data_IF_001615021126
#
_entry.id   IF_001615021126
#
_cell.length_a   1.000
_cell.length_b   1.000
_cell.length_c   1.000
_cell.angle_alpha   90.00
_cell.angle_beta   90.00
_cell.angle_gamma   90.00
#
_symmetry.space_group_name_H-M   'P 1'
#
loop_
_entity.id
_entity.type
_entity.pdbx_description
1 polymer ?
#
# COMPACT_ATOMS: atom_id res chain seq x y z
N UNK A 1 -34.76 -1.70 14.02
CA UNK A 1 -34.03 -0.39 14.32
C UNK A 1 -32.99 -0.51 13.48
N UNK A 2 -32.29 0.39 12.16
CA UNK A 2 -31.32 0.18 11.81
C UNK A 2 -30.55 1.40 12.41
N UNK A 3 -29.60 1.20 13.45
CA UNK A 3 -28.50 1.77 13.52
C UNK A 3 -27.85 2.42 12.16
N UNK A 4 -28.17 3.80 12.24
CA UNK A 4 -27.05 4.46 11.37
C UNK A 4 -25.46 4.39 11.25
N UNK A 5 -25.27 3.25 10.84
CA UNK A 5 -23.45 3.02 11.40
C UNK A 5 -22.65 3.76 9.90
N UNK A 6 -23.38 5.36 9.77
CA UNK A 6 -22.54 5.87 9.20
C UNK A 6 -21.26 7.17 10.04
N UNK A 7 -20.08 6.55 9.24
CA UNK A 7 -19.05 6.55 10.00
C UNK A 7 -18.91 8.19 9.59
N UNK A 8 -19.25 8.91 10.64
CA UNK A 8 -18.44 10.53 10.74
C UNK A 8 -17.19 10.88 10.83
N UNK A 9 -16.77 11.33 10.04
CA UNK A 9 -15.23 12.20 10.52
C UNK A 9 -15.48 13.11 11.61
N UNK A 10 -13.93 13.15 12.34
CA UNK A 10 -12.85 12.32 12.00
C UNK A 10 -12.87 11.46 11.99
N UNK A 11 -12.07 10.28 11.44
CA UNK A 11 -11.32 8.74 11.73
C UNK A 11 -9.97 8.66 12.08
N UNK A 12 -9.50 7.99 12.51
CA UNK A 12 -8.21 7.55 13.18
C UNK A 12 -7.62 6.14 12.55
N UNK A 13 -6.65 6.71 12.23
CA UNK A 13 -5.36 5.08 11.81
C UNK A 13 -5.01 5.06 12.98
N UNK A 14 -4.53 3.56 13.66
CA UNK A 14 -3.62 3.26 14.34
C UNK A 14 -2.18 2.60 13.74
N UNK A 15 -1.04 3.96 14.58
CA UNK A 15 -0.21 3.91 13.90
C UNK A 15 0.99 2.89 14.91
N UNK A 16 1.51 2.28 14.65
CA UNK A 16 2.92 1.44 15.88
C UNK A 16 4.16 2.05 15.22
N UNK A 17 4.83 2.57 16.53
CA UNK A 17 6.19 2.98 16.75
C UNK A 17 7.24 1.72 16.86
N UNK A 18 8.15 1.87 16.03
CA UNK A 18 9.18 0.58 16.12
C UNK A 18 10.66 0.66 16.32
N UNK A 19 11.42 -0.16 17.18
CA UNK A 19 12.78 0.09 17.00
C UNK A 19 13.12 -1.55 17.28
N UNK A 20 14.67 -1.78 16.91
CA UNK A 20 15.12 -2.80 17.35
C UNK A 20 15.34 -3.06 18.54
N UNK A 21 15.25 -4.04 19.43
CA UNK A 21 15.62 -4.43 20.83
C UNK A 21 17.00 -4.80 20.67
N UNK A 22 17.75 -5.13 21.90
CA UNK A 22 19.27 -4.93 21.69
C UNK A 22 19.53 -6.95 21.33
N UNK A 23 18.55 -7.35 20.98
CA UNK A 23 18.84 -8.96 20.57
C UNK A 23 18.46 -8.71 18.69
N UNK A 24 18.24 -7.72 18.95
CA UNK A 24 18.38 -7.56 16.99
C UNK A 24 17.21 -7.75 16.46
N UNK A 25 15.77 -7.84 17.38
CA UNK A 25 14.67 -8.58 17.22
C UNK A 25 13.51 -6.70 16.69
N UNK A 26 13.02 -6.77 16.35
CA UNK A 26 11.45 -5.58 16.24
C UNK A 26 10.73 -5.78 17.24
N UNK A 27 10.35 -4.58 17.69
CA UNK A 27 9.20 -4.57 18.84
C UNK A 27 8.72 -2.93 18.61
N UNK A 28 7.60 -3.01 19.03
CA UNK A 28 6.32 -2.30 19.13
C UNK A 28 7.19 -1.16 20.25
N UNK A 29 7.34 0.14 20.19
CA UNK A 29 8.09 0.79 21.22
C UNK A 29 6.44 2.01 22.03
N UNK A 30 5.80 2.10 20.74
CA UNK A 30 4.34 2.71 21.50
C UNK A 30 2.73 2.98 20.06
N UNK A 31 1.93 2.80 20.58
CA UNK A 31 0.58 2.75 19.84
C UNK A 31 0.19 4.02 19.87
N UNK A 32 -0.03 4.94 18.51
CA UNK A 32 -1.17 6.17 18.73
C UNK A 32 -1.58 6.04 17.45
N UNK A 33 -3.47 6.40 17.92
CA UNK A 33 -4.36 6.71 16.35
C UNK A 33 -3.72 8.20 16.45
N UNK A 34 -3.97 8.33 15.04
CA UNK A 34 -3.79 9.62 14.39
C UNK A 34 -5.45 9.76 13.79
N UNK A 35 -5.78 11.08 14.11
CA UNK A 35 -6.92 11.55 13.58
C UNK A 35 -7.03 12.78 12.23
N UNK A 36 -7.95 11.95 11.25
CA UNK A 36 -8.03 12.51 9.89
C UNK A 36 -9.49 13.13 10.28
N UNK A 37 -8.93 14.56 9.80
CA UNK A 37 -10.07 15.60 9.52
C UNK A 37 -9.84 16.16 8.04
N UNK A 38 -11.15 16.05 7.29
CA UNK A 38 -11.24 16.45 5.93
C UNK A 38 -11.15 17.84 6.35
N UNK A 39 -9.94 18.76 5.08
CA UNK A 39 -9.59 19.64 4.76
C UNK A 39 -10.84 20.37 4.31
N UNK A 40 -11.03 21.41 4.91
CA UNK A 40 -12.13 22.80 4.08
C UNK A 40 -12.33 22.36 3.09
N UNK A 41 -13.87 22.50 2.36
CA UNK A 41 -14.26 22.30 1.16
C UNK A 41 -14.54 20.82 -0.02
N UNK A 42 -14.18 20.08 1.38
CA UNK A 42 -14.41 18.41 1.06
C UNK A 42 -15.51 17.55 1.38
N UNK A 43 -15.72 16.43 1.23
CA UNK A 43 -17.24 16.30 1.58
C UNK A 43 -16.75 15.19 2.98
N UNK A 44 -17.93 14.83 3.40
CA UNK A 44 -17.60 13.58 4.68
C UNK A 44 -16.74 12.35 4.05
N UNK A 45 -16.99 11.84 3.19
CA UNK A 45 -16.60 10.55 2.55
C UNK A 45 -15.72 10.55 1.74
N UNK A 46 -15.07 11.26 0.95
CA UNK A 46 -14.69 11.75 0.51
C UNK A 46 -13.44 12.76 -0.07
N UNK A 47 -11.78 12.96 1.55
CA UNK A 47 -11.45 14.24 1.59
C UNK A 47 -9.87 14.11 1.68
N UNK A 48 -9.16 14.99 1.00
CA UNK A 48 -7.69 15.40 1.97
C UNK A 48 -7.58 16.09 2.71
N UNK A 49 -7.00 15.77 4.20
CA UNK A 49 -6.84 15.82 5.29
C UNK A 49 -5.95 16.96 5.66
N UNK A 50 -6.65 17.73 7.03
CA UNK A 50 -5.42 18.74 7.33
C UNK A 50 -4.55 18.07 8.04
N UNK A 51 -3.37 18.42 7.61
CA UNK A 51 -2.31 18.06 8.51
C UNK A 51 -1.29 19.05 9.64
N UNK A 52 -1.94 18.38 10.68
CA UNK A 52 -1.66 18.87 11.98
C UNK A 52 -0.10 18.31 12.69
N UNK A 53 0.23 19.04 13.55
CA UNK A 53 2.24 18.68 13.75
C UNK A 53 1.63 17.26 15.34
N UNK A 54 1.90 16.17 14.39
CA UNK A 54 2.32 14.99 15.28
C UNK A 54 3.17 14.68 15.91
N UNK A 55 3.40 14.19 17.37
CA UNK A 55 4.13 13.46 18.39
C UNK A 55 4.24 11.97 18.70
N UNK A 56 4.33 11.26 17.85
CA UNK A 56 4.10 10.23 18.15
C UNK A 56 4.38 9.17 19.58
N UNK A 57 5.63 9.72 19.52
CA UNK A 57 5.85 8.98 21.28
C UNK A 57 5.95 10.19 22.46
N UNK A 58 5.51 9.52 23.43
CA UNK A 58 5.55 10.26 25.14
C UNK A 58 7.65 10.63 25.39
N UNK A 59 7.99 9.22 24.75
CA UNK A 59 9.42 9.22 24.93
C UNK A 59 10.06 8.69 23.65
N UNK A 60 10.78 9.61 23.65
CA UNK A 60 11.69 10.01 22.35
C UNK A 60 12.79 8.91 22.48
N UNK A 61 13.41 8.23 21.35
CA UNK A 61 14.80 7.67 21.42
C UNK A 61 16.03 8.43 21.38
N UNK A 62 16.77 7.75 21.87
CA UNK A 62 17.83 8.33 21.70
C UNK A 62 18.33 8.46 20.09
N UNK A 63 17.90 7.66 19.60
CA UNK A 63 18.40 7.75 18.29
C UNK A 63 17.96 8.67 17.51
N UNK A 64 18.39 10.17 16.72
CA UNK A 64 17.53 11.24 15.58
C UNK A 64 16.70 10.99 14.93
N UNK A 65 17.38 9.55 13.83
CA UNK A 65 16.58 8.94 12.70
C UNK A 65 15.42 8.23 13.26
N UNK A 66 15.05 7.84 14.25
CA UNK A 66 13.75 7.73 15.01
C UNK A 66 13.06 8.53 15.19
N UNK A 67 14.14 9.23 15.72
CA UNK A 67 12.94 10.70 16.11
C UNK A 67 12.31 11.46 15.41
N UNK A 68 13.24 11.35 14.13
CA UNK A 68 12.42 12.23 13.05
C UNK A 68 11.46 11.61 12.37
N UNK A 69 11.53 10.25 12.34
CA UNK A 69 10.08 9.55 11.97
C UNK A 69 8.67 9.40 13.15
N UNK A 70 9.13 9.75 14.06
CA UNK A 70 8.07 10.10 15.65
C UNK A 70 7.42 11.50 15.31
N UNK A 71 8.03 12.33 14.50
CA UNK A 71 7.21 14.08 15.26
C UNK A 71 7.31 14.30 13.23
N UNK A 72 5.93 15.12 13.14
CA UNK A 72 6.02 15.66 11.89
C UNK A 72 4.54 15.90 11.38
N UNK A 73 3.95 16.45 10.74
CA UNK A 73 3.08 16.70 10.02
C UNK A 73 2.08 15.34 9.96
N UNK A 74 0.69 15.27 10.35
CA UNK A 74 -0.02 13.88 10.20
C UNK A 74 -0.10 13.33 8.60
N UNK A 75 0.04 14.47 7.40
CA UNK A 75 0.40 14.12 5.85
C UNK A 75 1.90 13.38 5.67
N UNK A 76 2.62 14.07 6.56
CA UNK A 76 3.76 13.48 6.66
C UNK A 76 4.05 12.10 7.20
N UNK A 77 3.33 11.38 8.67
CA UNK A 77 3.90 10.64 9.00
C UNK A 77 2.81 9.22 7.99
N UNK A 78 1.48 9.46 8.07
CA UNK A 78 1.13 8.79 6.83
C UNK A 78 1.72 8.63 5.51
N UNK A 79 2.37 9.60 5.05
CA UNK A 79 2.97 9.24 3.87
C UNK A 79 4.32 8.34 3.98
N UNK A 80 4.36 8.01 5.24
CA UNK A 80 5.68 6.81 5.69
C UNK A 80 5.29 5.71 5.65
N UNK A 81 3.93 5.54 5.45
CA UNK A 81 3.43 3.88 5.38
C UNK A 81 2.77 3.76 4.21
N UNK A 82 2.13 4.98 3.68
CA UNK A 82 1.63 4.21 2.52
C UNK A 82 1.87 5.24 1.59
N UNK A 83 2.60 4.38 0.73
CA UNK A 83 3.51 5.37 -0.90
C UNK A 83 3.16 5.00 -2.47
N UNK A 84 3.11 6.02 -2.96
CA UNK A 84 3.17 6.02 -4.61
C UNK A 84 4.27 5.04 -5.13
N UNK A 85 3.62 3.94 -5.90
CA UNK A 85 4.12 2.97 -6.64
C UNK A 85 4.14 3.96 -7.97
N UNK A 86 5.68 4.31 -8.03
CA UNK A 86 6.31 4.90 -9.33
C UNK A 86 6.92 4.06 -10.29
N UNK A 87 7.05 4.55 -11.73
CA UNK A 87 7.93 3.90 -12.34
C UNK A 87 8.47 4.74 -13.42
N UNK A 88 10.03 4.93 -13.69
CA UNK A 88 10.87 5.63 -15.08
C UNK A 88 11.56 4.97 -15.42
N UNK A 89 11.79 4.80 -16.96
CA UNK A 89 13.44 5.04 -17.23
C UNK A 89 14.34 6.18 -17.47
N UNK A 90 15.39 5.90 -17.55
CA UNK A 90 16.48 6.82 -17.69
C UNK A 90 16.35 7.39 -19.26
N UNK A 91 15.82 8.51 -18.86
CA UNK A 91 15.99 9.69 -20.16
C UNK A 91 13.92 10.21 -20.33
N UNK A 92 13.52 9.34 -19.39
CA UNK A 92 12.03 9.94 -19.54
C UNK A 92 12.15 10.97 -19.02
N UNK A 93 11.10 11.82 -19.30
CA UNK A 93 10.78 13.49 -18.84
C UNK A 93 9.79 13.13 -17.53
N UNK A 94 9.56 12.24 -17.21
CA UNK A 94 8.51 12.11 -16.30
C UNK A 94 8.65 10.69 -15.54
N UNK A 95 8.41 10.51 -13.91
CA UNK A 95 8.23 9.42 -13.87
C UNK A 95 6.56 9.13 -13.52
N UNK A 96 6.06 7.94 -14.05
CA UNK A 96 5.08 7.71 -14.04
C UNK A 96 4.05 7.32 -12.63
N UNK A 97 3.31 7.61 -12.32
CA UNK A 97 2.19 6.98 -10.83
C UNK A 97 1.74 5.88 -11.27
N UNK A 98 1.75 5.19 -10.84
CA UNK A 98 1.17 4.04 -11.41
C UNK A 98 -0.07 3.66 -10.26
N UNK A 99 0.35 3.57 -8.92
CA UNK A 99 -1.07 3.85 -8.41
C UNK A 99 -0.42 3.40 -6.34
N UNK A 100 -0.87 2.64 -5.36
CA UNK A 100 -0.42 2.67 -3.92
C UNK A 100 0.23 1.76 -4.02
N UNK A 101 0.95 1.63 -2.55
CA UNK A 101 1.60 0.68 -1.84
C UNK A 101 1.35 0.96 -0.18
N UNK A 102 1.36 0.28 0.16
CA UNK A 102 1.47 0.04 1.69
C UNK A 102 2.62 -0.40 2.72
N UNK A 103 3.01 0.05 3.25
CA UNK A 103 4.31 -0.71 3.39
C UNK A 103 4.00 -1.06 5.28
N UNK A 104 3.97 -2.62 5.21
CA UNK A 104 3.64 -3.83 6.19
C UNK A 104 4.61 -4.77 7.27
N UNK A 105 5.91 -4.02 7.06
CA UNK A 105 6.88 -4.44 7.90
C UNK A 105 8.23 -3.80 8.04
N UNK A 106 8.69 -3.42 9.21
CA UNK A 106 9.81 -2.59 9.32
C UNK A 106 11.06 -3.38 8.19
N UNK A 107 11.17 -4.13 7.51
CA UNK A 107 12.52 -4.64 6.82
C UNK A 107 11.79 -4.10 5.47
N UNK A 108 11.18 -3.56 4.69
CA UNK A 108 10.75 -3.32 3.77
C UNK A 108 10.10 -4.27 3.15
N UNK A 109 8.90 -4.75 3.91
CA UNK A 109 7.34 -5.41 3.33
C UNK A 109 6.62 -4.98 2.50
N UNK A 110 6.14 -4.48 1.40
CA UNK A 110 5.21 -3.75 1.06
C UNK A 110 4.10 -4.80 0.29
N UNK A 111 2.56 -4.13 0.34
CA UNK A 111 1.37 -4.38 -0.16
C UNK A 111 0.92 -3.67 -1.18
N UNK A 112 0.39 -4.43 -2.28
CA UNK A 112 0.15 -3.36 -3.35
C UNK A 112 -1.36 -4.25 -4.11
N UNK A 113 -2.01 -3.79 -5.11
CA UNK A 113 -2.67 -4.59 -6.33
C UNK A 113 -1.68 -5.41 -7.30
N UNK A 114 -1.78 -6.80 -7.76
CA UNK A 114 -1.37 -7.63 -8.18
C UNK A 114 -1.17 -6.91 -9.54
N UNK A 115 -2.12 -6.35 -10.55
CA UNK A 115 -2.18 -5.07 -11.13
C UNK A 115 -1.09 -4.02 -11.48
N UNK A 116 -1.33 -3.45 -10.69
CA UNK A 116 -0.15 -2.41 -9.87
C UNK A 116 1.29 -3.18 -10.66
N UNK A 117 1.49 -4.09 -10.46
CA UNK A 117 3.16 -4.64 -10.97
C UNK A 117 3.03 -4.63 -12.50
N UNK A 118 1.60 -5.21 -12.43
CA UNK A 118 1.91 -5.27 -14.22
C UNK A 118 1.67 -4.78 -14.97
N UNK A 119 1.68 -3.38 -15.02
CA UNK A 119 1.25 -2.31 -15.55
C UNK A 119 2.36 -1.57 -16.22
N UNK A 120 3.64 -1.99 -16.04
CA UNK A 120 4.63 -2.03 -17.03
C UNK A 120 5.00 -3.06 -17.99
N UNK A 121 4.06 -4.27 -18.03
CA UNK A 121 3.50 -4.89 -19.05
C UNK A 121 2.50 -5.00 -20.00
N UNK A 122 1.26 -4.57 -19.20
CA UNK A 122 0.30 -4.30 -19.43
C UNK A 122 0.09 -3.12 -20.76
N UNK A 123 0.99 -2.10 -20.16
CA UNK A 123 1.09 -1.15 -20.36
C UNK A 123 2.22 -0.70 -21.82
N UNK A 124 3.22 -1.94 -21.81
CA UNK A 124 4.30 -2.10 -22.66
C UNK A 124 5.43 -1.00 -22.65
N UNK A 125 5.49 -0.40 -21.41
CA UNK A 125 6.77 0.47 -21.20
C UNK A 125 7.45 -0.37 -20.42
N UNK A 126 7.51 -1.45 -19.76
CA UNK A 126 8.88 -1.70 -19.13
C UNK A 126 8.98 -3.43 -18.65
N UNK A 127 8.00 -4.35 -18.79
CA UNK A 127 7.97 -5.66 -18.95
C UNK A 127 8.13 -6.39 -19.98
N UNK A 128 8.40 -7.88 -19.95
CA UNK A 128 8.35 -8.70 -20.76
C UNK A 128 7.99 -10.21 -20.00
N UNK A 129 7.08 -11.07 -20.58
CA UNK A 129 6.83 -12.49 -20.15
C UNK A 129 8.41 -13.30 -20.66
N UNK A 130 9.03 -13.71 -19.40
CA UNK A 130 9.38 -14.89 -19.58
C UNK A 130 9.08 -16.25 -19.42
N UNK A 131 8.47 -17.08 -20.10
CA UNK A 131 8.44 -18.38 -19.82
C UNK A 131 6.84 -17.93 -19.17
N UNK A 132 7.17 -18.81 -17.50
CA UNK A 132 6.13 -18.06 -16.89
C UNK A 132 5.91 -17.17 -15.58
N UNK A 133 7.09 -16.33 -16.43
CA UNK A 133 7.27 -14.94 -15.21
C UNK A 133 7.23 -14.09 -15.90
N UNK A 134 7.27 -12.97 -15.20
CA UNK A 134 7.14 -11.90 -15.56
C UNK A 134 8.37 -11.10 -15.26
N UNK A 135 9.45 -10.32 -16.07
CA UNK A 135 10.81 -9.45 -16.18
C UNK A 135 10.68 -8.16 -16.32
N UNK A 136 10.96 -7.66 -15.49
CA UNK A 136 11.41 -5.73 -15.93
C UNK A 136 12.34 -5.81 -16.45
N UNK A 137 12.64 -4.42 -17.42
CA UNK A 137 13.88 -4.28 -18.42
C UNK A 137 14.62 -3.46 -17.20
N UNK A 138 16.32 -4.17 -17.65
CA UNK A 138 17.18 -3.28 -17.08
C UNK A 138 17.14 -1.70 -17.08
N UNK A 139 16.35 -1.23 -17.36
CA UNK A 139 16.76 -0.10 -17.16
C UNK A 139 15.16 0.72 -16.74
N UNK A 140 14.59 -0.67 -16.26
CA UNK A 140 13.19 0.23 -15.68
C UNK A 140 13.40 0.62 -14.17
N UNK A 141 13.17 1.59 -13.73
CA UNK A 141 13.19 2.06 -12.03
C UNK A 141 11.81 1.70 -12.05
N UNK A 142 11.50 0.69 -11.06
CA UNK A 142 10.38 0.58 -10.41
C UNK A 142 10.54 0.40 -9.23
N UNK A 143 9.28 0.54 -8.39
CA UNK A 143 9.26 0.97 -6.77
C UNK A 143 8.47 2.12 -5.94
N UNK A 144 8.58 2.60 -5.26
CA UNK A 144 8.35 3.08 -4.11
C UNK A 144 9.14 4.43 -3.94
N UNK A 145 8.22 5.92 -3.14
CA UNK A 145 8.99 6.74 -3.07
C UNK A 145 8.66 7.04 -1.71
N UNK A 146 9.60 7.97 -0.90
CA UNK A 146 8.99 7.88 0.49
C UNK A 146 9.45 8.95 0.94
N UNK A 147 9.19 9.84 1.53
CA UNK A 147 8.96 10.96 2.04
C UNK A 147 10.22 11.37 3.03
N UNK A 148 11.11 12.07 3.08
CA UNK A 148 12.68 12.40 4.01
C UNK A 148 11.84 13.09 5.46
N UNK A 149 12.11 13.27 6.13
CA UNK A 149 11.72 14.13 7.35
C UNK A 149 12.13 15.97 7.05
N UNK A 150 11.08 15.92 7.63
CA UNK A 150 11.53 17.79 7.52
C UNK A 150 13.01 18.16 8.36
N UNK A 151 12.87 17.34 9.18
CA UNK A 151 14.03 17.30 10.55
C UNK A 151 15.55 17.17 10.08
N UNK A 152 15.42 16.65 8.51
CA UNK A 152 17.07 16.55 8.18
C UNK A 152 17.36 17.89 7.45
N UNK A 153 16.57 18.88 7.39
CA UNK A 153 16.90 20.21 6.75
C UNK A 153 16.54 20.01 5.21
N UNK A 154 16.23 19.03 4.66
CA UNK A 154 15.88 19.24 2.81
C UNK A 154 14.05 18.36 3.04
N UNK A 155 13.47 19.28 2.57
CA UNK A 155 12.71 19.10 1.90
C UNK A 155 12.32 17.60 0.35
N UNK A 156 12.06 16.74 0.65
CA UNK A 156 12.79 15.48 -0.80
C UNK A 156 12.26 14.41 -0.50
N UNK A 157 12.32 13.63 -1.61
CA UNK A 157 12.36 11.85 -1.21
C UNK A 157 12.90 11.04 -1.91
N UNK A 158 13.11 9.68 -0.96
CA UNK A 158 13.54 8.54 -1.38
C UNK A 158 13.31 7.46 -2.56
N UNK A 159 13.34 7.04 -3.40
CA UNK A 159 13.20 5.77 -4.27
C UNK A 159 13.52 4.58 -3.12
N UNK A 160 13.14 4.15 -3.66
CA UNK A 160 13.13 2.59 -2.79
C UNK A 160 12.73 1.36 -4.21
N UNK A 161 13.34 0.65 -5.15
CA UNK A 161 12.92 -0.14 -6.13
C UNK A 161 12.81 -1.18 -5.27
N UNK A 162 11.81 -1.94 -5.97
CA UNK A 162 11.06 -3.34 -6.12
C UNK A 162 12.59 -4.73 -6.30
N UNK A 163 13.04 -4.93 -4.61
CA UNK A 163 14.17 -5.69 -5.01
C UNK A 163 13.70 -7.25 -5.03
N UNK A 164 11.99 -7.67 -4.71
CA UNK A 164 11.33 -8.60 -4.96
C UNK A 164 10.14 -8.21 -5.00
N UNK A 165 9.36 -9.23 -5.84
CA UNK A 165 7.84 -9.06 -5.75
C UNK A 165 7.29 -10.57 -6.17
N UNK A 166 6.15 -10.55 -5.55
CA UNK A 166 4.92 -11.93 -5.64
C UNK A 166 3.82 -11.86 -6.52
N UNK A 167 3.62 -12.22 -6.77
CA UNK A 167 2.24 -12.53 -7.87
C UNK A 167 1.49 -13.85 -7.95
N UNK A 168 0.54 -14.31 -7.86
CA UNK A 168 0.08 -15.71 -7.60
C UNK A 168 -1.09 -15.66 -8.86
N UNK A 169 -0.90 -16.46 -9.81
CA UNK A 169 -1.36 -16.38 -10.79
C UNK A 169 -1.26 -17.54 -12.17
N UNK A 170 -1.47 -17.17 -13.14
CA UNK A 170 -1.06 -18.04 -14.48
C UNK A 170 -0.86 -17.55 -15.90
N UNK A 171 -0.43 -17.82 -16.56
CA UNK A 171 -0.53 -17.51 -17.90
C UNK A 171 -1.87 -18.01 -18.62
N UNK A 172 -1.99 -17.47 -19.45
CA UNK A 172 -3.50 -18.08 -20.11
C UNK A 172 -2.72 -17.36 -21.79
N UNK A 173 -2.35 -18.34 -22.47
CA UNK A 173 -2.34 -18.42 -23.63
C UNK A 173 -3.76 -18.35 -24.62
N UNK A 174 -3.87 -17.20 -25.29
CA UNK A 174 -5.21 -17.09 -25.97
C UNK A 174 -4.47 -17.84 -27.69
N UNK A 175 -5.69 -18.93 -27.88
CA UNK A 175 -5.39 -18.97 -29.83
C UNK A 175 -6.22 -18.12 -30.41
N UNK A 176 -6.43 -17.15 -30.37
CA UNK A 176 -6.99 -15.84 -31.47
C UNK A 176 -5.55 -15.09 -31.39
N UNK A 177 -5.24 -14.98 -32.65
CA UNK A 177 -4.10 -14.36 -33.14
C UNK A 177 -4.17 -12.56 -32.88
N UNK A 178 -5.37 -12.52 -32.58
CA UNK A 178 -5.79 -10.90 -32.62
C UNK A 178 -5.45 -10.79 -30.78
N UNK A 179 -5.73 -11.49 -29.76
CA UNK A 179 -5.53 -11.13 -28.31
C UNK A 179 -4.05 -11.83 -28.18
N UNK A 180 -3.49 -10.62 -27.00
CA UNK A 180 -2.63 -11.12 -26.46
C UNK A 180 -2.69 -12.16 -25.34
N UNK A 181 -1.47 -12.74 -24.51
CA UNK A 181 -1.97 -13.82 -23.83
C UNK A 181 -1.69 -12.73 -22.41
N UNK A 182 -2.88 -13.30 -21.22
CA UNK A 182 -2.75 -12.65 -20.35
C UNK A 182 -2.65 -13.24 -19.11
N UNK A 183 -2.30 -12.33 -18.09
CA UNK A 183 -2.14 -13.13 -16.63
C UNK A 183 -3.64 -13.07 -15.79
N UNK A 184 -3.93 -14.54 -15.43
CA UNK A 184 -5.10 -14.81 -14.83
C UNK A 184 -4.31 -15.06 -13.32
N UNK A 185 -4.91 -13.92 -12.55
CA UNK A 185 -4.58 -13.43 -10.90
C UNK A 185 -5.54 -14.92 -9.93
N UNK A 186 -4.54 -14.97 -9.12
CA UNK A 186 -5.12 -15.86 -8.10
C UNK A 186 -5.87 -15.23 -7.40
N UNK A 187 -5.42 -13.98 -6.92
CA UNK A 187 -5.73 -12.64 -5.92
C UNK A 187 -4.85 -11.85 -6.68
N UNK A 188 -5.98 -10.40 -6.49
CA UNK A 188 -5.11 -9.06 -7.07
C UNK A 188 -4.47 -8.06 -5.81
N UNK A 189 -4.05 -9.31 -4.90
CA UNK A 189 -3.10 -8.39 -3.83
C UNK A 189 -1.62 -8.81 -4.47
N UNK A 190 -0.77 -7.97 -4.28
CA UNK A 190 0.70 -8.38 -4.78
C UNK A 190 1.86 -8.26 -3.29
N UNK A 191 2.77 -8.77 -3.08
CA UNK A 191 3.92 -8.55 -1.73
C UNK A 191 4.93 -7.87 -2.89
N UNK A 192 5.30 -7.03 -2.29
CA UNK A 192 6.77 -6.76 -2.64
C UNK A 192 7.90 -6.46 -1.26
N UNK A 193 9.30 -6.47 -1.84
CA UNK A 193 10.20 -6.29 -0.83
C UNK A 193 11.04 -4.91 -1.92
N UNK A 194 11.10 -4.17 -0.42
CA UNK A 194 12.17 -2.73 -0.74
C UNK A 194 13.62 -2.75 0.05
N UNK A 195 14.21 -2.23 -0.12
CA UNK A 195 15.51 -2.03 0.70
C UNK A 195 15.08 -1.82 2.08
N UNK A 196 15.99 -1.99 3.21
CA UNK A 196 15.87 -1.43 4.46
C UNK A 196 15.91 0.24 4.07
N UNK A 197 15.56 0.71 5.43
CA UNK A 197 16.02 2.09 5.76
C UNK A 197 17.53 1.86 6.12
N UNK A 198 18.22 3.39 5.64
CA UNK A 198 20.17 3.10 6.37
C UNK A 198 19.62 3.29 7.47
N UNK A 199 20.67 2.97 8.30
CA UNK A 199 21.01 3.53 9.21
C UNK A 199 20.71 2.73 10.30
N UNK A 200 19.67 1.52 9.60
CA UNK A 200 19.31 0.70 10.49
C UNK A 200 18.02 0.73 10.67
N UNK A 201 17.39 2.07 10.58
CA UNK A 201 15.92 2.44 10.67
C UNK A 201 14.83 2.09 10.74
N UNK A 202 13.70 1.96 11.27
CA UNK A 202 12.68 1.09 10.89
C UNK A 202 11.74 1.63 9.91
N UNK A 203 11.27 1.18 8.51
CA UNK A 203 10.09 1.37 7.88
C UNK A 203 9.33 1.77 8.69
N UNK A 204 8.26 2.45 8.41
CA UNK A 204 7.00 2.16 9.32
C UNK A 204 5.72 1.87 8.89
N UNK A 205 5.45 0.81 9.42
CA UNK A 205 4.33 -0.54 8.83
C UNK A 205 2.75 -0.35 9.41
N UNK A 206 2.13 -0.34 9.08
CA UNK A 206 0.74 -0.39 8.84
C UNK A 206 0.31 -1.62 9.97
N UNK A 207 -0.68 -1.93 11.27
CA UNK A 207 -1.04 -3.42 11.34
C UNK A 207 -1.45 -4.08 9.68
N UNK A 208 -1.86 -5.58 10.39
CA UNK A 208 -2.10 -6.11 9.24
C UNK A 208 -3.54 -6.75 10.23
N UNK A 209 -4.82 -7.06 9.34
CA UNK A 209 -5.42 -8.33 9.63
C UNK A 209 -5.63 -9.25 8.97
N UNK A 210 -5.84 -10.72 9.37
CA UNK A 210 -6.80 -11.80 8.63
C UNK A 210 -8.22 -12.15 8.74
N UNK A 211 -8.84 -11.08 9.49
CA UNK A 211 -10.63 -10.87 9.52
C UNK A 211 -11.01 -10.71 8.41
N UNK A 212 -11.51 -11.39 7.82
CA UNK A 212 -12.73 -10.74 6.75
C UNK A 212 -13.47 -9.49 7.03
N UNK A 213 -13.72 -8.50 6.24
CA UNK A 213 -14.83 -7.32 6.44
C UNK A 213 -15.94 -8.16 6.68
N UNK A 214 -16.98 -7.67 7.46
CA UNK A 214 -18.31 -7.90 7.26
C UNK A 214 -19.07 -7.53 6.54
N UNK A 215 -20.32 -7.71 6.00
CA UNK A 215 -21.33 -6.94 5.41
C UNK A 215 -21.65 -5.99 6.82
N UNK A 216 -22.00 -4.65 5.89
CA UNK A 216 -22.47 -3.44 6.47
C UNK A 216 -21.04 -2.57 7.59
N UNK A 217 -20.22 -3.14 7.26
CA UNK A 217 -18.88 -2.61 8.34
C UNK A 217 -18.92 -1.73 7.97
N UNK A 218 -18.09 -0.85 8.45
CA UNK A 218 -17.77 0.67 7.66
C UNK A 218 -16.20 0.69 7.37
N UNK A 219 -15.41 0.64 6.06
CA UNK A 219 -14.39 0.72 5.60
C UNK A 219 -13.55 1.94 4.98
N UNK A 220 -12.63 2.49 5.28
CA UNK A 220 -11.84 3.70 4.32
C UNK A 220 -10.75 3.05 3.94
N UNK A 221 -9.86 3.90 2.62
CA UNK A 221 -8.85 3.51 1.66
C UNK A 221 -8.25 4.90 2.38
N UNK A 222 -6.96 4.62 2.15
CA UNK A 222 -6.04 5.89 2.13
C UNK A 222 -5.13 5.81 0.87
N UNK A 223 -5.29 6.79 -0.24
CA UNK A 223 -4.39 6.66 -1.19
C UNK A 223 -4.01 7.74 -2.07
N UNK A 224 -3.52 7.98 -2.89
CA UNK A 224 -3.11 8.44 -4.08
C UNK A 224 -4.08 8.89 -5.05
N UNK A 225 -5.61 10.05 -5.33
CA UNK A 225 -5.95 9.57 -5.82
C UNK A 225 -5.69 10.76 -7.19
N UNK A 226 -5.80 10.65 -8.53
CA UNK A 226 -5.34 11.02 -9.29
C UNK A 226 -3.84 11.69 -9.07
N UNK A 227 -3.01 11.15 -9.04
CA UNK A 227 -2.05 11.52 -9.00
C UNK A 227 -0.86 11.79 -10.16
N UNK A 228 -0.73 12.77 -10.68
CA UNK A 228 0.13 13.57 -12.06
C UNK A 228 1.11 12.75 -11.51
N UNK A 229 1.90 12.45 -12.90
CA UNK A 229 2.88 12.13 -13.42
C UNK A 229 4.16 12.90 -12.82
N UNK A 230 5.06 12.64 -12.02
CA UNK A 230 5.70 13.85 -11.76
C UNK A 230 6.94 14.20 -12.61
N UNK A 231 7.29 15.40 -12.67
CA UNK A 231 8.31 15.89 -13.73
C UNK A 231 9.45 16.01 -13.76
N UNK A 232 10.35 15.11 -14.81
CA UNK A 232 11.68 15.04 -14.59
C UNK A 232 12.27 16.34 -15.50
N UNK A 233 13.56 17.01 -15.08
CA UNK A 233 14.47 17.58 -15.68
C UNK A 233 16.11 17.14 -15.77
N UNK A 234 16.34 17.04 -16.26
CA UNK A 234 18.38 16.34 -17.06
C UNK A 234 18.88 17.79 -17.09
N UNK A 235 19.99 18.05 -15.99
CA UNK A 235 21.16 19.22 -16.32
C UNK A 235 21.95 18.65 -16.60
N UNK A 236 23.20 19.40 -16.52
CA UNK A 236 24.95 19.10 -16.55
C UNK A 236 24.78 18.47 -14.99
N UNK A 237 23.75 18.84 -14.36
CA UNK A 237 24.39 18.00 -12.55
C UNK A 237 23.38 16.48 -12.66
N UNK A 238 22.98 16.46 -13.78
CA UNK A 238 22.14 14.75 -13.72
C UNK A 238 20.61 15.15 -13.27
N UNK A 239 19.82 14.02 -13.30
CA UNK A 239 18.37 14.57 -12.89
C UNK A 239 17.65 15.06 -11.66
N UNK A 240 17.05 16.20 -12.21
CA UNK A 240 16.02 16.77 -10.83
C UNK A 240 14.52 16.84 -10.97
N UNK A 241 14.25 16.52 -9.92
CA UNK A 241 12.26 16.72 -9.80
C UNK A 241 12.24 18.24 -9.50
N UNK A 242 11.25 18.51 -10.17
CA UNK A 242 10.22 19.27 -9.96
C UNK A 242 9.22 19.24 -8.59
N UNK A 243 8.81 20.16 -8.33
CA UNK A 243 8.06 20.20 -7.39
C UNK A 243 6.87 19.42 -7.66
N UNK A 244 6.23 19.11 -6.77
CA UNK A 244 5.21 18.16 -7.11
C UNK A 244 3.90 18.00 -5.90
N UNK A 245 2.79 17.57 -6.34
CA UNK A 245 1.56 17.45 -4.98
C UNK A 245 1.76 15.94 -4.76
N UNK A 246 1.41 15.45 -3.80
CA UNK A 246 1.49 14.30 -3.28
C UNK A 246 0.46 14.01 -1.75
N UNK A 247 -0.59 14.34 -2.19
CA UNK A 247 -1.84 14.38 -1.88
C UNK A 247 -2.40 13.12 -1.49
N UNK A 248 -2.99 12.88 0.26
CA UNK A 248 -2.99 11.31 0.40
C UNK A 248 -4.81 11.93 0.46
N UNK A 249 -5.33 10.95 -0.19
CA UNK A 249 -7.17 11.06 -0.09
C UNK A 249 -7.41 10.09 1.20
N UNK A 250 -8.39 9.72 1.95
CA UNK A 250 -9.37 9.02 2.45
C UNK A 250 -10.70 9.69 1.88
N UNK A 251 -11.18 7.52 1.36
CA UNK A 251 -11.94 7.18 1.00
C UNK A 251 -13.19 6.39 2.04
N UNK A 252 -14.08 6.84 2.75
CA UNK A 252 -15.12 5.93 3.46
C UNK A 252 -16.49 5.70 2.64
N UNK A 253 -16.64 4.46 2.75
CA UNK A 253 -17.82 3.49 2.80
C UNK A 253 -17.98 2.47 3.62
N UNK A 254 -18.86 1.89 2.89
CA UNK A 254 -19.63 0.27 3.97
C UNK A 254 -19.31 -0.87 2.84
N UNK A 255 -18.48 -1.85 3.61
CA UNK A 255 -18.82 -3.01 2.90
C UNK A 255 -20.20 -3.89 2.66
N UNK A 256 -20.49 -3.75 1.33
CA UNK A 256 -21.62 -4.18 0.83
C UNK A 256 -22.41 -5.62 1.00
N UNK A 257 -21.15 -6.40 0.35
CA UNK A 257 -20.54 -7.59 0.13
C UNK A 257 -19.60 -8.33 0.52
N UNK A 258 -19.38 -9.72 0.65
CA UNK A 258 -18.22 -10.65 0.47
C UNK A 258 -17.75 -11.66 -0.11
N UNK A 259 -16.96 -11.86 -1.02
CA UNK A 259 -16.99 -13.11 -2.45
C UNK A 259 -15.93 -13.62 -1.86
N UNK A 260 -15.57 -14.62 -0.92
CA UNK A 260 -14.31 -15.36 -0.29
C UNK A 260 -14.02 -15.96 -1.39
N UNK A 261 -14.81 -17.28 -2.37
CA UNK A 261 -15.08 -17.81 -3.27
C UNK A 261 -14.58 -17.09 -4.36
N UNK A 262 -14.46 -16.00 -4.96
CA UNK A 262 -14.57 -15.46 -6.46
C UNK A 262 -13.61 -16.09 -6.81
N UNK A 263 -12.66 -16.66 -7.02
CA UNK A 263 -11.73 -17.62 -7.44
C UNK A 263 -11.96 -18.92 -7.88
N UNK A 264 -13.07 -19.52 -7.32
CA UNK A 264 -13.36 -20.41 -8.03
C UNK A 264 -15.51 -19.79 -8.97
N UNK A 265 -16.03 -19.02 -8.24
CA UNK A 265 -17.18 -18.91 -8.48
C UNK A 265 -17.75 -17.47 -9.78
N UNK A 266 -16.53 -16.74 -9.37
CA UNK A 266 -16.66 -15.47 -10.46
C UNK A 266 -17.70 -14.62 -11.11
N UNK A 267 -18.04 -14.62 -9.41
CA UNK A 267 -19.46 -13.53 -9.18
C UNK A 267 -19.49 -12.21 -9.76
N UNK A 268 -17.75 -11.79 -9.74
CA UNK A 268 -17.65 -10.14 -9.80
C UNK A 268 -16.30 -10.24 -10.58
N UNK A 269 -16.01 -9.57 -11.13
CA UNK A 269 -14.39 -9.63 -12.42
C UNK A 269 -13.08 -9.16 -11.55
N UNK A 270 -13.59 -8.64 -9.95
CA UNK A 270 -12.37 -8.72 -9.17
C UNK A 270 -11.86 -10.11 -9.03
N UNK A 271 -10.53 -10.34 -9.51
CA UNK A 271 -9.31 -11.31 -9.07
C UNK A 271 -9.42 -12.24 -8.08
N UNK A 272 -9.61 -13.40 -7.44
CA UNK A 272 -9.57 -14.06 -6.10
C UNK A 272 -10.64 -13.75 -5.18
N UNK A 273 -10.52 -13.93 -3.66
CA UNK A 273 -11.12 -13.39 -2.41
C UNK A 273 -11.71 -11.89 -2.37
N UNK A 274 -12.59 -11.16 -2.53
CA UNK A 274 -12.93 -9.87 -2.48
C UNK A 274 -13.87 -9.63 -1.94
N UNK A 275 -13.96 -8.41 -1.40
CA UNK A 275 -15.24 -7.73 -1.41
C UNK A 275 -15.15 -6.55 -2.04
N UNK A 276 -16.70 -6.35 -1.94
CA UNK A 276 -17.24 -4.68 -2.45
C UNK A 276 -17.63 -3.80 -1.66
N UNK A 277 -17.70 -2.72 -1.92
CA UNK A 277 -17.86 -1.37 -0.29
C UNK A 277 -18.20 -0.29 -1.48
N UNK A 278 -19.30 0.60 -0.61
CA UNK A 278 -19.65 1.77 -1.23
C UNK A 278 -18.90 3.07 -0.86
N UNK A 279 -17.59 3.11 -2.08
CA UNK A 279 -16.90 4.44 -1.71
C UNK A 279 -16.74 4.99 -2.79
N UNK A 280 -16.45 5.93 -2.92
CA UNK A 280 -15.22 6.72 -4.13
C UNK A 280 -14.17 6.75 -4.22
N UNK A 281 -13.72 5.77 -5.34
CA UNK A 281 -12.30 5.84 -5.17
C UNK A 281 -12.02 6.18 -6.95
N UNK A 282 -11.11 7.61 -6.76
CA UNK A 282 -10.55 7.64 -8.08
C UNK A 282 -9.36 6.69 -9.15
N UNK A 283 -8.54 7.00 -9.77
CA UNK A 283 -8.05 6.26 -10.76
C UNK A 283 -6.38 6.62 -9.40
N UNK A 284 -5.54 6.14 -9.95
CA UNK A 284 -4.22 6.03 -9.14
C UNK A 284 -4.37 5.66 -7.49
N UNK A 285 -5.81 5.52 -6.82
CA UNK A 285 -5.58 4.77 -5.29
C UNK A 285 -5.58 3.05 -5.30
N UNK A 286 -5.60 2.37 -6.71
CA UNK A 286 -5.63 1.05 -6.55
C UNK A 286 -4.04 0.82 -5.87
N UNK A 287 -4.40 -0.57 -4.97
CA UNK A 287 -3.42 -1.17 -4.09
C UNK A 287 -3.37 -0.09 -3.13
N UNK A 288 -4.19 0.93 -2.73
CA UNK A 288 -4.45 1.79 -1.33
C UNK A 288 -4.71 0.45 -0.33
N UNK A 289 -4.39 0.57 0.76
CA UNK A 289 -4.93 -0.19 1.98
C UNK A 289 -6.24 0.28 2.30
N UNK A 290 -6.73 -0.80 2.43
CA UNK A 290 -8.23 -0.91 2.95
C UNK A 290 -8.51 -1.09 4.56
N UNK A 291 -8.52 -0.33 5.38
CA UNK A 291 -8.86 -0.54 6.58
C UNK A 291 -10.16 -0.88 7.31
N UNK A 292 -10.20 -1.88 8.10
CA UNK A 292 -11.51 -2.33 8.66
C UNK A 292 -11.04 -2.41 10.54
N UNK A 293 -11.96 -2.40 11.26
CA UNK A 293 -12.26 -2.11 12.70
C UNK A 293 -11.60 -0.74 13.01
N UNK A 294 -12.67 0.19 12.73
CA UNK A 294 -12.05 1.72 12.90
C UNK A 294 -10.59 2.28 12.47
N UNK A 295 -10.20 1.82 11.70
CA UNK A 295 -8.58 2.11 11.15
C UNK A 295 -7.78 1.52 11.52
N UNK A 296 -7.71 0.88 12.44
CA UNK A 296 -6.69 -0.21 12.83
C UNK A 296 -5.82 -1.01 12.98
N UNK A 297 -6.57 -1.72 11.30
CA UNK A 297 -6.01 -2.95 11.05
C UNK A 297 -5.93 -2.75 9.26
N UNK A 298 -5.26 -3.06 8.06
CA UNK A 298 -5.46 -3.54 6.74
C UNK A 298 -6.34 -4.35 6.53
N UNK A 299 -7.07 -5.52 6.12
CA UNK A 299 -7.65 -6.07 5.65
C UNK A 299 -7.81 -6.38 4.36
N UNK A 300 -7.31 -5.68 3.31
CA UNK A 300 -7.05 -5.95 1.68
C UNK A 300 -6.63 -4.71 1.00
N UNK A 301 -6.74 -4.37 -0.13
CA UNK A 301 -6.55 -3.46 -0.82
C UNK A 301 -7.13 -3.11 -2.06
N UNK A 302 -7.06 -1.80 -1.92
CA UNK A 302 -8.25 -1.55 -3.33
C UNK A 302 -7.93 -2.19 -4.77
N UNK A 303 -8.80 -2.77 -5.15
CA UNK A 303 -8.50 -3.23 -6.72
C UNK A 303 -8.79 -2.66 -8.21
N UNK A 304 -10.20 -2.56 -8.07
CA UNK A 304 -10.59 -2.04 -9.23
C UNK A 304 -11.78 -1.01 -8.78
N UNK A 305 -12.13 0.37 -8.88
CA UNK A 305 -12.80 1.11 -8.85
C UNK A 305 -13.87 1.56 -10.42
N UNK A 306 -15.10 2.12 -10.49
CA UNK A 306 -15.85 2.57 -11.48
C UNK A 306 -15.52 3.84 -11.58
N UNK A 307 -15.67 4.47 -12.81
CA UNK A 307 -15.04 6.15 -12.49
C UNK A 307 -16.61 6.42 -12.78
N UNK A 308 -16.63 7.77 -11.93
CA UNK A 308 -17.52 8.45 -11.38
C UNK A 308 -18.89 7.85 -10.81
N UNK A 309 -18.29 6.43 -10.18
CA UNK A 309 -19.35 5.68 -9.20
C UNK A 309 -18.84 5.87 -8.07
N UNK A 310 -19.98 5.67 -7.11
CA UNK A 310 -19.58 5.14 -5.69
C UNK A 310 -19.88 3.69 -5.55
N UNK A 311 -19.23 2.80 -5.83
CA UNK A 311 -19.04 1.70 -5.93
C UNK A 311 -17.22 1.01 -5.99
N UNK A 312 -16.55 0.73 -5.45
CA UNK A 312 -14.87 0.12 -5.87
C UNK A 312 -15.55 -1.62 -4.77
N UNK A 313 -14.36 -2.38 -5.67
CA UNK A 313 -13.77 -3.46 -5.10
C UNK A 313 -12.71 -3.56 -4.04
N UNK A 314 -12.25 -4.41 -3.05
CA UNK A 314 -10.97 -4.85 -2.42
C UNK A 314 -10.72 -6.00 -2.66
N UNK A 315 -9.49 -6.31 -3.10
CA UNK A 315 -8.87 -7.65 -2.59
C UNK A 315 -8.69 -8.29 -1.35
N UNK A 316 -8.86 -9.16 -0.80
CA UNK A 316 -8.96 -9.70 0.85
C UNK A 316 -7.44 -10.44 0.58
N UNK A 317 -6.89 -9.13 1.80
CA UNK A 317 -5.56 -9.94 2.38
C UNK A 317 -5.55 -11.09 3.06
N UNK A 318 -6.46 -11.94 3.72
CA UNK A 318 -6.71 -13.07 4.87
C UNK A 318 -6.20 -14.39 3.75
N UNK A 319 -7.03 -14.57 2.49
CA UNK A 319 -6.48 -15.11 1.94
C UNK A 319 -5.06 -15.11 1.44
N UNK A 320 -4.71 -14.14 1.00
CA UNK A 320 -3.12 -13.81 0.75
C UNK A 320 -2.22 -14.34 1.20
N UNK A 321 -2.52 -14.38 2.65
CA UNK A 321 -1.31 -14.56 4.02
C UNK A 321 -0.39 -15.80 3.56
N UNK A 322 -1.73 -16.68 3.31
CA UNK A 322 -1.18 -18.13 3.16
C UNK A 322 -0.28 -18.34 1.81
N UNK A 323 -0.23 -17.73 0.69
CA UNK A 323 0.51 -17.99 -0.37
C UNK A 323 1.79 -17.46 -0.64
N UNK A 324 2.57 -18.57 -1.11
CA UNK A 324 3.79 -19.02 -1.12
C UNK A 324 4.61 -17.56 -1.25
N UNK A 325 5.50 -16.88 -0.65
CA UNK A 325 6.72 -16.21 -0.91
C UNK A 325 8.42 -17.25 -1.14
N UNK A 326 7.66 -17.87 -1.54
CA UNK A 326 9.15 -19.15 -1.90
C UNK A 326 9.96 -17.85 -3.10
N UNK A 327 11.40 -18.48 -2.61
CA UNK A 327 12.69 -18.00 -3.28
C UNK A 327 13.63 -19.58 -3.44
N UNK A 328 14.57 -19.03 -4.64
CA UNK A 328 15.27 -20.60 -4.62
C UNK A 328 16.07 -21.08 -3.29
N UNK A 329 16.14 -19.84 -2.66
CA UNK A 329 17.00 -20.29 -1.33
C UNK A 329 16.08 -20.70 -0.14
N UNK A 330 14.98 -20.19 -0.43
CA UNK A 330 14.02 -20.23 0.98
C UNK A 330 13.06 -20.72 0.20
N UNK A 331 12.44 -21.72 1.05
CA UNK A 331 10.99 -22.11 0.42
C UNK A 331 10.12 -22.35 2.14
N UNK A 332 8.60 -22.74 1.86
CA UNK A 332 7.71 -22.70 3.09
C UNK A 332 7.76 -21.48 3.31
N UNK A 333 8.17 -20.23 2.85
CA UNK A 333 7.89 -18.69 3.45
C UNK A 333 6.29 -18.34 3.14
N UNK A 334 5.75 -17.52 3.98
CA UNK A 334 4.60 -17.01 3.27
C UNK A 334 4.27 -15.42 4.43
N UNK A 335 3.32 -15.06 4.13
CA UNK A 335 3.18 -13.63 5.13
C UNK A 335 3.13 -13.90 6.28
N UNK A 336 2.68 -15.26 6.62
CA UNK A 336 2.01 -15.24 7.91
C UNK A 336 3.04 -15.51 8.64
N UNK A 337 3.65 -16.82 8.30
CA UNK A 337 5.07 -16.97 8.77
C UNK A 337 6.10 -16.48 9.01
N UNK A 338 5.98 -15.04 7.94
CA UNK A 338 7.05 -13.92 8.53
C UNK A 338 6.23 -12.94 9.54
N UNK A 339 5.41 -12.65 9.83
CA UNK A 339 4.66 -12.65 11.15
C UNK A 339 4.60 -13.43 12.04
N UNK A 340 4.43 -14.58 12.54
CA UNK A 340 4.72 -15.66 13.23
C UNK A 340 5.87 -15.41 13.61
N UNK A 341 7.47 -15.33 12.48
CA UNK A 341 9.07 -15.30 13.57
C UNK A 341 9.36 -13.82 13.96
N UNK A 342 8.41 -12.60 13.64
CA UNK A 342 8.23 -11.38 14.52
C UNK A 342 9.48 -10.70 13.74
N UNK A 343 10.85 -11.29 13.19
CA UNK A 343 11.74 -10.81 12.69
C UNK A 343 11.52 -9.96 11.67
N UNK A 344 10.70 -9.77 11.06
CA UNK A 344 10.76 -8.61 10.05
C UNK A 344 9.59 -7.28 10.00
N UNK A 345 9.30 -7.13 11.74
CA UNK A 345 8.76 -6.65 12.25
C UNK A 345 7.35 -6.08 11.66
N UNK A 346 6.55 -7.09 11.34
CA UNK A 346 5.08 -6.82 10.94
C UNK A 346 4.07 -7.11 12.19
N UNK A 347 3.17 -6.39 12.22
CA UNK A 347 2.62 -5.84 13.63
C UNK A 347 1.61 -7.19 13.52
N UNK A 348 1.32 -7.69 14.99
CA UNK A 348 0.42 -8.85 15.11
C UNK A 348 -0.66 -7.97 16.25
N UNK A 349 -2.13 -7.41 15.41
CA UNK A 349 -3.46 -6.99 16.23
C UNK A 349 -3.81 -7.75 16.60
N UNK A 350 -4.83 -8.42 17.84
CA UNK A 350 -5.07 -9.44 17.54
C UNK A 350 -6.51 -8.72 19.04
N UNK A 351 -7.88 -9.18 18.70
CA UNK A 351 -8.70 -9.12 19.45
C UNK A 351 -10.25 -9.46 19.46
N UNK A 352 -11.35 -9.35 20.12
CA UNK A 352 -12.21 -9.56 19.55
C UNK A 352 -13.02 -8.30 18.58
N UNK A 353 -13.15 -8.86 17.38
CA UNK A 353 -13.66 -8.32 16.12
C UNK A 353 -12.53 -7.52 15.29
N UNK A 354 -11.02 -8.37 15.62
CA UNK A 354 -9.64 -7.62 15.13
C UNK A 354 -8.59 -8.78 14.91
#
# INVERSE_FOLDING_TARGET
>A
MDADNSITPPISILKSLWSRTSDGRWAITNLKGIDLKPQAGFGADYFAFESELELMTSRPSMNITELMATFGPTDFLLKQSILPVVAWKEGETSIRCVGTASVISCSGYVITAAHVLMDPYDSGYGAVRRGNQLAFADQLNFGVIIPLGPGYGFRGFRFFPFEKFWLWGSWKETPLLHESDRFEFLTDIAICKIPEMPGGAAHQPLGLSLNAFVPAEAAYSLGYAEMEDIPLEYGSKGMSIKEFRMDLYVSIGEVMRIFPRNHLDREVPTPGPCFDFKAKIPGKMSGAPVFGAEGVVVRGVVSRSFSGERHAFGAMLGPAMHLALDEPSVKGRTLRTLMETGNEGIARIQGAGL
#
